data_IF_632843166571
#
_entry.id   IF_632843166571
#
_cell.length_a   1.000
_cell.length_b   1.000
_cell.length_c   1.000
_cell.angle_alpha   90.00
_cell.angle_beta   90.00
_cell.angle_gamma   90.00
#
_symmetry.space_group_name_H-M   'P 1'
#
loop_
_entity.id
_entity.type
_entity.pdbx_description
1 polymer ?
#
# COMPACT_ATOMS: atom_id res chain seq x y z
N UNK A 1 -4.07 4.56 10.71
CA UNK A 1 -3.02 5.73 10.85
C UNK A 1 -3.51 6.61 11.41
N UNK A 2 -4.61 7.29 11.35
CA UNK A 2 -5.16 8.08 12.21
C UNK A 2 -4.75 7.61 13.73
N UNK A 3 -5.27 6.09 13.86
CA UNK A 3 -5.32 5.78 15.58
C UNK A 3 -4.20 5.76 15.58
N UNK A 4 -3.47 5.54 15.30
CA UNK A 4 -1.79 5.08 15.80
C UNK A 4 -1.16 6.43 16.12
N UNK A 5 -1.41 7.51 15.73
CA UNK A 5 -1.15 8.96 15.78
C UNK A 5 -0.12 9.34 14.60
N UNK A 6 -0.24 8.88 13.78
CA UNK A 6 0.86 9.08 12.03
C UNK A 6 0.35 9.68 11.31
N UNK A 7 -1.13 10.33 11.31
CA UNK A 7 -2.05 11.33 10.42
C UNK A 7 -2.16 11.97 11.14
N UNK A 8 -2.24 12.97 11.13
CA UNK A 8 -2.74 14.41 11.83
C UNK A 8 -4.32 14.75 11.15
N UNK A 9 -4.89 14.49 9.85
CA UNK A 9 -5.64 15.13 8.86
C UNK A 9 -5.97 13.60 8.16
N UNK A 10 -7.13 13.13 8.80
CA UNK A 10 -7.62 12.03 8.14
C UNK A 10 -8.83 12.00 6.64
N UNK A 11 -9.40 13.33 6.62
CA UNK A 11 -10.12 13.86 4.85
C UNK A 11 -8.84 14.49 3.99
N UNK A 12 -8.05 15.08 4.63
CA UNK A 12 -7.05 15.66 3.78
C UNK A 12 -5.99 14.40 3.16
N UNK A 13 -5.46 13.56 3.64
CA UNK A 13 -4.81 12.44 3.95
C UNK A 13 -6.08 11.32 2.54
N UNK A 14 -7.10 11.18 3.19
CA UNK A 14 -7.87 10.75 2.14
C UNK A 14 -8.00 10.95 0.80
N UNK A 15 -8.14 12.43 1.15
CA UNK A 15 -8.47 12.69 -0.65
C UNK A 15 -6.89 13.06 -1.60
N UNK A 16 -5.96 13.24 -0.76
CA UNK A 16 -4.93 12.76 -1.91
C UNK A 16 -4.72 11.48 -2.28
N UNK A 17 -4.45 10.29 -1.56
CA UNK A 17 -4.59 8.98 -1.79
C UNK A 17 -5.93 8.91 -2.87
N UNK A 18 -7.34 9.38 -2.82
CA UNK A 18 -8.23 9.00 -4.16
C UNK A 18 -7.82 10.13 -5.15
N UNK A 19 -7.26 11.62 -5.14
CA UNK A 19 -6.88 12.13 -6.21
C UNK A 19 -5.99 11.64 -6.72
N UNK A 20 -5.41 10.82 -6.41
CA UNK A 20 -3.90 10.21 -7.55
C UNK A 20 -4.32 8.91 -8.06
N UNK A 21 -5.28 8.02 -7.26
CA UNK A 21 -6.07 6.95 -7.81
C UNK A 21 -6.82 7.46 -8.91
N UNK A 22 -7.31 8.63 -8.98
CA UNK A 22 -8.27 9.23 -10.22
C UNK A 22 -7.25 9.20 -11.22
N UNK A 23 -5.57 9.77 -10.90
CA UNK A 23 -5.43 10.24 -12.63
C UNK A 23 -4.74 8.66 -13.01
N UNK A 24 -4.62 7.77 -12.53
CA UNK A 24 -4.15 6.55 -12.77
C UNK A 24 -4.06 5.58 -11.78
N UNK A 25 -5.02 4.26 -11.66
CA UNK A 25 -4.83 2.99 -10.82
C UNK A 25 -3.37 2.54 -10.56
N UNK A 26 -3.18 2.54 -9.44
CA UNK A 26 -2.28 2.34 -8.80
C UNK A 26 -1.87 0.31 -8.40
N UNK A 27 -3.08 -0.08 -9.09
CA UNK A 27 -3.35 -1.59 -8.77
C UNK A 27 -1.73 -2.56 -9.72
N UNK A 28 -1.43 -2.69 -9.42
CA UNK A 28 0.26 -3.54 -10.00
C UNK A 28 -0.53 -4.91 -10.39
N UNK A 29 0.58 -5.76 -10.85
CA UNK A 29 0.44 -7.29 -11.14
C UNK A 29 0.30 -8.27 -10.13
N UNK A 30 -0.18 -9.55 -10.08
CA UNK A 30 -0.36 -10.05 -9.15
C UNK A 30 -0.98 -10.26 -7.78
N UNK A 31 -2.52 -9.58 -8.00
CA UNK A 31 -3.38 -9.06 -7.57
C UNK A 31 -2.95 -7.97 -5.87
N UNK A 32 -1.90 -7.25 -6.36
CA UNK A 32 -1.31 -5.92 -5.27
C UNK A 32 -1.55 -4.77 -5.76
N UNK A 33 -2.59 -3.66 -5.15
CA UNK A 33 -2.51 -2.93 -5.48
C UNK A 33 -1.55 -1.33 -4.43
N UNK A 34 -0.88 -0.38 -4.67
CA UNK A 34 -0.03 0.64 -3.91
C UNK A 34 -0.73 1.65 -3.59
N UNK A 35 -1.70 2.62 -3.25
CA UNK A 35 -2.62 3.35 -3.01
C UNK A 35 -1.64 4.39 -2.30
N UNK A 36 -1.39 5.18 -2.99
CA UNK A 36 -0.36 6.19 -2.21
C UNK A 36 -0.88 7.56 -2.40
N UNK A 37 -0.41 8.27 -1.48
CA UNK A 37 -0.22 10.34 -1.90
C UNK A 37 0.91 10.68 -1.52
N UNK A 38 1.21 12.27 -1.59
CA UNK A 38 2.04 12.91 -0.70
C UNK A 38 0.87 14.14 -0.06
N UNK A 39 1.78 14.14 1.50
CA UNK A 39 0.29 15.15 2.48
C UNK A 39 1.04 15.87 3.09
N UNK A 40 1.10 16.53 3.38
CA UNK A 40 1.71 17.54 4.65
C UNK A 40 0.95 16.95 6.00
N UNK A 41 0.10 15.68 6.16
CA UNK A 41 -0.67 15.44 7.14
C UNK A 41 0.25 14.57 7.74
N UNK A 42 1.73 14.00 7.12
CA UNK A 42 2.54 13.27 8.17
C UNK A 42 3.75 13.77 8.42
N UNK A 43 5.03 13.28 8.80
CA UNK A 43 6.37 13.97 8.76
C UNK A 43 6.74 12.84 8.68
N UNK A 44 6.70 11.87 8.19
CA UNK A 44 7.61 10.55 7.82
C UNK A 44 6.91 9.76 6.56
N UNK A 45 7.86 8.92 5.93
CA UNK A 45 6.78 8.00 5.34
C UNK A 45 5.81 7.24 6.28
N UNK A 46 4.73 6.91 6.44
CA UNK A 46 3.75 5.72 6.91
C UNK A 46 3.23 4.88 5.66
N UNK A 47 2.97 3.51 6.07
CA UNK A 47 2.42 2.61 5.39
C UNK A 47 1.26 1.85 6.25
N UNK A 48 0.37 1.75 5.48
CA UNK A 48 -0.18 0.25 6.24
C UNK A 48 -1.02 -0.56 4.81
N UNK A 49 -1.31 -2.19 5.46
CA UNK A 49 -1.58 -3.24 4.76
C UNK A 49 -2.96 -3.50 4.53
N UNK A 50 -3.74 -3.68 4.03
CA UNK A 50 -5.72 -4.20 3.48
C UNK A 50 -5.12 -5.29 3.17
N UNK A 51 -5.82 -7.05 3.19
CA UNK A 51 -5.96 -7.88 2.65
C UNK A 51 -7.47 -7.94 2.81
N UNK A 52 -7.58 -8.27 1.53
CA UNK A 52 -9.25 -8.49 1.12
C UNK A 52 -9.48 -9.89 0.99
N UNK A 53 -10.67 -10.83 1.59
CA UNK A 53 -11.07 -11.97 1.61
C UNK A 53 -11.09 -12.41 0.19
N UNK A 54 -12.00 -11.35 -0.54
CA UNK A 54 -13.02 -11.30 -1.86
C UNK A 54 -11.84 -10.45 -2.85
N UNK A 55 -11.84 -10.75 -4.14
CA UNK A 55 -11.24 -10.22 -4.76
C UNK A 55 -11.81 -8.79 -5.68
N UNK A 56 -11.04 -7.68 -5.80
CA UNK A 56 -11.49 -6.71 -5.95
C UNK A 56 -11.69 -5.77 -7.02
N UNK A 57 -11.56 -5.27 -8.01
CA UNK A 57 -11.37 -4.72 -9.37
C UNK A 57 -10.57 -3.34 -9.16
N UNK A 58 -9.83 -3.32 -9.49
CA UNK A 58 -8.98 -1.98 -8.98
C UNK A 58 -8.39 -1.72 -10.82
N UNK A 59 -8.71 -2.02 -11.47
CA UNK A 59 -8.17 -1.51 -12.83
C UNK A 59 -6.77 -1.79 -12.70
N UNK A 60 -6.41 -3.11 -12.54
CA UNK A 60 -4.83 -3.24 -12.19
C UNK A 60 -4.34 -3.23 -13.92
N UNK A 61 -2.68 -2.79 -13.72
CA UNK A 61 -2.30 -3.11 -14.89
C UNK A 61 -2.19 -4.61 -15.53
N UNK A 62 -2.16 -5.71 -14.45
CA UNK A 62 -2.46 -6.86 -15.39
C UNK A 62 -4.09 -7.22 -16.08
N UNK A 63 -4.69 -6.37 -15.51
CA UNK A 63 -6.55 -6.46 -15.34
C UNK A 63 -7.12 -7.61 -14.41
N UNK A 64 -6.14 -8.28 -13.66
CA UNK A 64 -7.02 -8.98 -12.63
C UNK A 64 -7.10 -8.20 -11.08
N UNK A 65 -8.00 -9.05 -10.46
CA UNK A 65 -8.54 -8.19 -9.05
C UNK A 65 -7.30 -8.11 -8.19
N UNK A 66 -7.70 -7.46 -7.34
CA UNK A 66 -6.42 -7.56 -6.04
C UNK A 66 -6.82 -7.47 -4.95
N UNK A 67 -6.07 -8.30 -3.88
CA UNK A 67 -6.94 -8.69 -3.07
C UNK A 67 -5.44 -8.17 -1.68
N UNK A 68 -4.48 -7.61 -1.86
CA UNK A 68 -3.63 -6.86 -1.14
C UNK A 68 -3.20 -5.44 -1.46
N UNK A 69 -3.61 -4.83 -0.34
CA UNK A 69 -3.48 -3.23 -0.84
C UNK A 69 -2.26 -2.63 0.56
N UNK A 70 -1.00 -2.17 -0.26
CA UNK A 70 -0.22 -1.21 0.35
C UNK A 70 -0.94 0.22 0.40
N UNK A 71 -1.03 0.59 1.26
CA UNK A 71 -1.39 2.08 1.17
C UNK A 71 0.15 2.85 1.84
N UNK A 72 0.42 3.98 1.28
CA UNK A 72 1.39 4.83 1.60
C UNK A 72 0.90 5.94 1.46
N UNK A 73 1.48 7.06 2.68
CA UNK A 73 1.48 8.71 2.76
C UNK A 73 2.97 9.17 3.19
N UNK A 74 3.14 10.14 2.59
CA UNK A 74 4.77 10.49 2.89
C UNK A 74 4.64 12.19 2.17
N UNK A 75 5.50 12.78 3.22
CA UNK A 75 5.21 14.43 3.28
C UNK A 75 6.06 14.44 1.42
N UNK A 76 4.97 15.78 1.64
CA UNK A 76 5.56 16.70 -0.15
C UNK A 76 6.91 16.68 -0.28
N UNK A 77 7.75 17.16 0.85
CA UNK A 77 9.23 17.11 0.14
C UNK A 77 10.41 15.84 0.93
N UNK A 78 9.82 14.91 1.04
CA UNK A 78 10.37 13.40 1.54
C UNK A 78 10.45 12.35 -0.05
N UNK A 79 10.43 12.99 -1.32
CA UNK A 79 10.41 12.02 -2.35
C UNK A 79 11.26 10.38 -2.77
N UNK A 80 12.24 10.70 -1.97
CA UNK A 80 13.16 9.71 -2.15
C UNK A 80 12.93 8.12 -1.39
N UNK A 81 12.40 8.78 0.39
CA UNK A 81 12.04 7.55 0.97
C UNK A 81 10.78 6.68 0.19
N UNK A 82 9.87 7.60 -0.36
CA UNK A 82 8.75 7.09 -1.01
C UNK A 82 9.22 5.95 -2.24
N UNK A 83 10.23 6.73 -3.09
CA UNK A 83 10.61 5.78 -4.14
C UNK A 83 11.56 4.42 -3.79
N UNK A 84 12.27 4.31 -2.60
CA UNK A 84 13.10 3.71 -1.84
C UNK A 84 12.19 1.83 -1.40
N UNK A 85 11.15 2.58 -0.77
CA UNK A 85 9.69 1.68 -0.16
C UNK A 85 9.15 0.87 -1.66
N UNK A 86 8.68 1.58 -2.42
CA UNK A 86 8.43 1.37 -3.91
C UNK A 86 9.04 0.26 -4.00
N UNK A 87 10.19 0.38 -4.40
CA UNK A 87 11.47 -0.34 -5.50
C UNK A 87 11.33 -1.86 -4.52
N UNK A 88 11.61 -1.56 -2.97
CA UNK A 88 11.52 -2.74 -2.16
C UNK A 88 10.39 -3.31 -2.30
N UNK A 89 8.72 -3.08 -1.98
CA UNK A 89 7.92 -3.52 -2.50
C UNK A 89 7.85 -4.35 -3.23
N UNK A 90 8.09 -3.89 -4.38
CA UNK A 90 8.10 -4.78 -5.72
C UNK A 90 9.17 -5.58 -5.59
N UNK A 91 10.14 -5.73 -5.18
CA UNK A 91 10.78 -7.36 -5.24
C UNK A 91 10.52 -8.10 -4.52
N UNK A 92 9.74 -7.45 -2.97
CA UNK A 92 9.32 -8.78 -2.37
C UNK A 92 8.24 -9.24 -2.78
N UNK A 93 7.40 -8.70 -3.60
CA UNK A 93 6.16 -9.44 -4.28
C UNK A 93 6.26 -9.78 -5.72
N UNK A 94 7.98 -10.01 -6.23
CA UNK A 94 7.79 -10.46 -6.66
C UNK A 94 7.93 -12.11 -6.75
N UNK A 95 8.13 -12.62 -5.54
CA UNK A 95 7.86 -14.06 -5.34
C UNK A 95 6.45 -14.44 -4.54
N UNK A 96 6.09 -15.44 -6.15
CA UNK A 96 4.76 -16.09 -5.66
C UNK A 96 4.32 -16.86 -4.15
N UNK A 97 5.59 -17.04 -3.31
CA UNK A 97 5.22 -17.60 -2.16
C UNK A 97 4.95 -16.80 -1.09
N UNK A 98 5.62 -15.49 -1.06
CA UNK A 98 5.44 -14.45 -0.43
C UNK A 98 3.94 -14.01 -0.11
N UNK A 99 3.86 -13.72 -1.71
CA UNK A 99 2.55 -13.21 -1.65
C UNK A 99 1.32 -14.82 -1.21
N UNK A 100 1.42 -15.61 -1.17
CA UNK A 100 0.52 -16.76 -1.12
C UNK A 100 0.40 -16.81 0.30
N UNK A 101 1.50 -16.90 1.26
CA UNK A 101 1.91 -16.86 3.02
C UNK A 101 1.01 -15.53 3.51
N UNK A 102 0.99 -14.62 2.71
CA UNK A 102 0.51 -13.13 2.79
C UNK A 102 -1.08 -13.51 3.00
N UNK A 103 -1.62 -13.98 1.67
CA UNK A 103 -3.09 -14.48 1.77
C UNK A 103 -3.81 -15.44 2.68
N UNK A 104 -2.70 -16.22 2.96
CA UNK A 104 -3.20 -17.21 4.04
C UNK A 104 -3.53 -17.20 5.32
N UNK A 105 -2.37 -16.28 5.98
CA UNK A 105 -2.68 -15.61 7.32
C UNK A 105 -3.93 -14.75 7.70
N UNK A 106 -4.32 -14.85 8.46
CA UNK A 106 -5.37 -13.96 9.55
C UNK A 106 -4.84 -13.03 10.24
N UNK A 107 -3.59 -13.24 10.95
CA UNK A 107 -3.13 -12.42 11.74
C UNK A 107 -2.17 -11.75 11.29
N UNK A 108 -2.46 -10.11 12.07
CA UNK A 108 -1.63 -8.74 11.63
C UNK A 108 -0.03 -8.96 11.88
N UNK A 109 0.37 -9.85 12.91
CA UNK A 109 1.63 -9.98 13.49
C UNK A 109 2.47 -10.64 12.58
N UNK A 110 1.87 -11.60 12.57
CA UNK A 110 2.44 -12.39 11.28
C UNK A 110 2.46 -12.16 9.72
N UNK A 111 1.91 -11.09 9.14
CA UNK A 111 1.66 -10.40 8.24
C UNK A 111 3.04 -9.40 8.30
N UNK A 112 2.97 -8.51 9.05
CA UNK A 112 4.01 -7.77 9.06
C UNK A 112 5.91 -8.58 9.34
N UNK A 113 5.54 -9.62 10.20
CA UNK A 113 7.12 -10.85 9.71
C UNK A 113 7.30 -11.13 8.79
N UNK A 114 6.23 -11.48 8.12
CA UNK A 114 6.48 -12.26 6.50
C UNK A 114 7.11 -10.40 5.62
N UNK A 115 6.79 -9.56 5.67
CA UNK A 115 7.17 -8.58 4.84
C UNK A 115 8.47 -7.72 5.57
N UNK A 116 8.85 -7.86 6.63
CA UNK A 116 9.89 -7.51 7.32
C UNK A 116 11.23 -8.53 7.14
N UNK A 117 11.14 -9.86 6.48
CA UNK A 117 11.89 -10.92 6.58
C UNK A 117 12.71 -11.06 5.25
#
# INVERSE_FOLDING_TARGET
>A
LVQAGKVTDKKAARECVLDRERKMSTGMKHGIAIPHGKTDTVDDLVACIGISDNPVDFDSLDQEPCRIFIMTLSPVNKTGPHLQFLAEISLLFKSAEKRQEILETKDKAEVIRILTE
#
